data_IF_650750130752
#
_entry.id   IF_650750130752
#
_cell.length_a   1.000
_cell.length_b   1.000
_cell.length_c   1.000
_cell.angle_alpha   90.00
_cell.angle_beta   90.00
_cell.angle_gamma   90.00
#
_symmetry.space_group_name_H-M   'P 1'
#
loop_
_entity.id
_entity.type
_entity.pdbx_description
1 polymer ?
#
# COMPACT_ATOMS: atom_id res chain seq x y z
N UNK A 1 34.66 23.62 48.68
CA UNK A 1 35.06 21.59 48.65
C UNK A 1 33.84 21.14 47.90
N UNK A 2 33.64 20.99 46.42
CA UNK A 2 32.28 20.29 46.66
C UNK A 2 32.72 18.75 46.64
N UNK A 3 31.95 18.12 47.47
CA UNK A 3 32.69 16.71 47.57
C UNK A 3 32.67 15.17 46.34
N UNK A 4 33.24 14.30 46.29
CA UNK A 4 33.36 13.58 45.13
C UNK A 4 32.13 13.01 45.10
N UNK A 5 31.14 13.03 46.02
CA UNK A 5 29.66 12.25 45.63
C UNK A 5 29.09 12.89 44.82
N UNK A 6 29.38 14.44 45.10
CA UNK A 6 27.81 15.14 44.38
C UNK A 6 28.00 14.96 42.76
N UNK A 7 29.16 15.38 42.72
CA UNK A 7 30.00 14.57 41.03
C UNK A 7 29.34 13.83 40.54
N UNK A 8 29.76 12.48 41.43
CA UNK A 8 29.23 11.19 41.19
C UNK A 8 28.07 10.74 40.77
N UNK A 9 27.08 11.69 41.91
CA UNK A 9 25.44 11.85 41.86
C UNK A 9 24.89 12.46 40.24
N UNK A 10 25.67 13.36 39.89
CA UNK A 10 24.89 14.13 39.09
C UNK A 10 25.08 13.39 37.78
N UNK A 11 26.94 13.03 37.82
CA UNK A 11 27.18 12.27 36.34
C UNK A 11 26.86 10.86 36.42
N UNK A 12 25.95 10.60 37.20
CA UNK A 12 25.01 9.11 37.14
C UNK A 12 23.72 9.48 36.40
N UNK A 13 22.97 11.11 37.04
CA UNK A 13 21.87 11.00 36.37
C UNK A 13 21.99 11.93 35.19
N UNK A 14 22.74 11.98 34.70
CA UNK A 14 23.37 12.29 33.40
C UNK A 14 23.36 11.20 31.72
N UNK A 15 23.83 10.29 32.57
CA UNK A 15 24.26 9.07 32.07
C UNK A 15 22.88 8.54 32.03
N UNK A 16 22.04 8.27 32.96
CA UNK A 16 20.45 7.60 33.04
C UNK A 16 19.65 8.56 31.45
N UNK A 17 19.57 9.68 31.98
CA UNK A 17 19.24 10.58 30.60
C UNK A 17 19.41 9.88 29.35
N UNK A 18 21.01 10.42 29.40
CA UNK A 18 21.26 9.64 27.59
C UNK A 18 21.23 8.42 27.69
N UNK A 19 20.72 7.55 28.00
CA UNK A 19 20.11 5.85 27.74
C UNK A 19 18.71 6.36 27.56
N UNK A 20 18.19 6.56 28.41
CA UNK A 20 16.53 6.90 27.85
C UNK A 20 16.26 7.81 26.70
N UNK A 21 17.29 8.19 25.97
CA UNK A 21 17.12 9.37 24.94
C UNK A 21 17.56 7.85 23.84
N UNK A 22 18.52 7.68 24.13
CA UNK A 22 19.01 6.07 22.92
C UNK A 22 17.67 5.99 22.54
N UNK A 23 17.43 4.89 23.82
CA UNK A 23 16.64 3.95 24.14
C UNK A 23 14.88 4.45 22.93
N UNK A 24 14.61 5.25 23.34
CA UNK A 24 13.54 6.00 23.20
C UNK A 24 13.39 6.21 21.52
N UNK A 25 14.65 6.38 21.24
CA UNK A 25 14.94 6.68 19.38
C UNK A 25 15.42 5.02 18.98
N UNK A 26 15.69 4.49 19.56
CA UNK A 26 15.60 2.81 18.72
C UNK A 26 14.16 2.47 18.80
N UNK A 27 13.62 2.79 20.02
CA UNK A 27 11.98 2.24 19.69
C UNK A 27 11.19 2.74 18.48
N UNK A 28 11.37 4.05 18.53
CA UNK A 28 10.85 4.85 17.06
C UNK A 28 11.56 3.95 15.57
N UNK A 29 12.81 3.97 15.71
CA UNK A 29 13.60 3.66 14.64
C UNK A 29 12.87 1.88 14.41
N UNK A 30 12.38 1.63 15.25
CA UNK A 30 12.28 -0.01 15.69
C UNK A 30 10.39 0.26 15.02
N UNK A 31 9.64 1.14 15.38
CA UNK A 31 8.48 1.12 14.68
C UNK A 31 8.34 1.62 13.23
N UNK A 32 9.54 2.72 12.97
CA UNK A 32 9.03 2.62 11.33
C UNK A 32 9.50 1.54 10.66
N UNK A 33 10.49 0.31 11.36
CA UNK A 33 10.60 -0.81 10.73
C UNK A 33 9.58 -1.54 10.61
N UNK A 34 8.65 -1.90 11.49
CA UNK A 34 7.48 -2.43 11.88
C UNK A 34 6.60 -1.77 10.62
N UNK A 35 5.97 -0.41 10.35
CA UNK A 35 5.47 0.24 9.86
C UNK A 35 5.69 -0.63 8.31
N UNK A 36 7.31 -0.37 7.90
CA UNK A 36 7.61 -0.69 6.76
C UNK A 36 7.56 -1.98 6.26
N UNK A 37 7.31 -3.08 7.15
CA UNK A 37 7.13 -4.20 6.50
C UNK A 37 5.43 -4.85 6.56
N UNK A 38 4.52 -4.03 7.26
CA UNK A 38 3.09 -3.84 7.73
C UNK A 38 2.70 -3.51 5.45
N UNK A 39 3.50 -1.92 5.35
CA UNK A 39 3.23 -1.27 4.02
C UNK A 39 3.22 -2.31 3.32
N UNK A 40 4.58 -3.25 3.08
CA UNK A 40 4.77 -3.95 1.85
C UNK A 40 3.83 -5.35 2.07
N UNK A 41 3.51 -5.82 3.26
CA UNK A 41 2.96 -6.97 3.18
C UNK A 41 1.09 -6.49 2.99
N UNK A 42 1.00 -5.87 3.38
CA UNK A 42 -0.68 -4.91 2.86
C UNK A 42 -0.62 -4.55 1.34
N UNK A 43 0.57 -3.61 0.96
CA UNK A 43 0.66 -3.80 -0.66
C UNK A 43 0.69 -4.68 -1.35
N UNK A 44 1.01 -6.16 -0.95
CA UNK A 44 1.24 -7.41 -2.04
C UNK A 44 0.02 -7.91 -1.58
N UNK A 45 -0.75 -7.92 -0.12
CA UNK A 45 -2.07 -8.63 -0.39
C UNK A 45 -3.40 -7.59 -1.20
N UNK A 46 -3.09 -6.47 -1.84
CA UNK A 46 -3.66 -5.66 -2.29
C UNK A 46 -3.36 -5.95 -4.15
N UNK A 47 -2.04 -6.15 -4.12
CA UNK A 47 -2.06 -6.58 -5.39
C UNK A 47 -2.26 -7.65 -5.33
N UNK A 48 -2.41 -8.42 -4.83
CA UNK A 48 -2.99 -10.30 -5.32
C UNK A 48 -4.19 -10.42 -5.16
N UNK A 49 -4.97 -9.34 -4.17
CA UNK A 49 -6.38 -9.36 -4.74
C UNK A 49 -6.87 -8.68 -6.10
N UNK A 50 -6.28 -7.71 -6.76
CA UNK A 50 -6.07 -7.10 -7.54
C UNK A 50 -5.88 -7.77 -9.05
N UNK A 51 -4.87 -8.49 -9.13
CA UNK A 51 -4.78 -9.86 -10.15
C UNK A 51 -5.43 -11.28 -9.90
N UNK A 52 -6.00 -11.19 -8.71
CA UNK A 52 -6.96 -12.31 -8.74
C UNK A 52 -8.49 -11.87 -9.32
N UNK A 53 -8.85 -10.62 -9.06
CA UNK A 53 -9.79 -10.39 -9.74
C UNK A 53 -10.10 -10.06 -11.29
N UNK A 54 -9.26 -9.45 -11.74
CA UNK A 54 -8.46 -9.74 -13.30
C UNK A 54 -8.94 -10.93 -13.70
N UNK A 55 -7.69 -12.01 -13.08
CA UNK A 55 -8.00 -13.46 -13.90
C UNK A 55 -9.12 -13.71 -13.65
N UNK A 56 -9.85 -14.11 -12.45
CA UNK A 56 -11.69 -14.06 -12.72
C UNK A 56 -12.51 -13.42 -13.28
N UNK A 57 -12.38 -12.05 -13.24
CA UNK A 57 -12.73 -11.64 -14.73
C UNK A 57 -12.84 -12.37 -15.89
N UNK A 58 -11.66 -12.31 -16.76
CA UNK A 58 -11.17 -12.99 -17.67
C UNK A 58 -11.43 -14.20 -17.90
N UNK A 59 -11.87 -15.17 -16.74
CA UNK A 59 -12.32 -16.58 -16.57
C UNK A 59 -14.02 -16.77 -17.01
N UNK A 60 -14.19 -15.37 -16.36
CA UNK A 60 -16.03 -15.71 -16.36
C UNK A 60 -16.78 -15.28 -17.79
N UNK A 61 -15.63 -13.80 -18.57
CA UNK A 61 -15.52 -13.72 -19.96
C UNK A 61 -15.59 -14.63 -20.89
N UNK A 62 -14.63 -15.36 -20.74
CA UNK A 62 -14.98 -16.98 -21.77
C UNK A 62 -15.76 -18.28 -20.98
N UNK A 63 -16.38 -18.15 -20.06
CA UNK A 63 -17.28 -19.26 -19.51
C UNK A 63 -18.24 -18.13 -20.38
N UNK A 64 -18.98 -17.02 -20.43
CA UNK A 64 -19.87 -16.14 -20.80
C UNK A 64 -20.10 -16.48 -22.51
N UNK A 65 -18.50 -16.17 -23.00
CA UNK A 65 -18.52 -16.50 -24.75
C UNK A 65 -19.00 -18.17 -25.02
N UNK A 66 -18.69 -18.73 -24.53
CA UNK A 66 -18.40 -20.09 -24.47
C UNK A 66 -20.22 -20.90 -24.60
N UNK A 67 -20.68 -20.22 -23.65
CA UNK A 67 -21.84 -20.36 -23.21
C UNK A 67 -22.92 -19.69 -24.12
N UNK A 68 -22.42 -18.52 -24.83
CA UNK A 68 -23.49 -17.58 -25.83
C UNK A 68 -23.44 -18.71 -27.32
N UNK A 69 -21.89 -18.96 -27.46
CA UNK A 69 -21.46 -19.93 -29.02
C UNK A 69 -22.48 -20.66 -28.71
N UNK A 70 -22.69 -21.96 -27.26
CA UNK A 70 -23.41 -23.10 -27.58
C UNK A 70 -24.96 -22.63 -28.01
N UNK A 71 -25.46 -22.11 -27.45
CA UNK A 71 -26.93 -20.97 -27.17
C UNK A 71 -27.17 -20.80 -29.05
N UNK A 72 -26.39 -19.66 -29.49
CA UNK A 72 -26.37 -19.73 -30.92
C UNK A 72 -26.21 -21.07 -32.06
N UNK A 73 -24.85 -21.50 -31.67
CA UNK A 73 -24.98 -22.86 -32.63
C UNK A 73 -26.28 -23.91 -32.51
N UNK A 74 -27.26 -24.35 -31.72
CA UNK A 74 -28.05 -24.58 -31.66
C UNK A 74 -29.56 -24.09 -31.67
N UNK A 75 -29.40 -22.62 -31.48
CA UNK A 75 -30.43 -21.92 -32.14
C UNK A 75 -30.65 -21.85 -33.73
N UNK A 76 -29.38 -21.81 -34.34
CA UNK A 76 -29.11 -21.76 -35.81
C UNK A 76 -29.69 -23.29 -36.26
N UNK A 77 -29.10 -24.45 -35.72
CA UNK A 77 -29.73 -25.66 -36.05
C UNK A 77 -31.16 -25.82 -35.64
N UNK A 78 -31.66 -25.46 -34.72
CA UNK A 78 -33.38 -25.25 -34.94
C UNK A 78 -34.09 -24.64 -35.93
N UNK A 79 -33.34 -23.29 -36.15
CA UNK A 79 -33.96 -22.42 -37.03
C UNK A 79 -33.91 -23.16 -38.33
N UNK A 80 -32.69 -23.95 -39.05
CA UNK A 80 -32.75 -24.91 -39.93
C UNK A 80 -34.23 -26.31 -40.23
N UNK A 81 -33.55 -26.81 -38.87
CA UNK A 81 -34.62 -27.83 -38.66
C UNK A 81 -36.51 -27.51 -39.41
N UNK A 82 -37.03 -26.63 -38.31
CA UNK A 82 -38.11 -25.77 -38.23
C UNK A 82 -38.34 -25.40 -39.88
N UNK A 83 -37.31 -24.76 -40.50
CA UNK A 83 -37.64 -24.28 -41.92
C UNK A 83 -37.52 -25.71 -42.94
N UNK A 84 -36.87 -26.42 -42.70
CA UNK A 84 -37.28 -27.85 -43.44
C UNK A 84 -38.54 -28.61 -43.13
N UNK A 85 -38.62 -28.97 -41.81
CA UNK A 85 -39.72 -29.45 -41.33
C UNK A 85 -41.47 -28.75 -42.37
N UNK A 86 -41.02 -27.27 -41.77
CA UNK A 86 -42.19 -26.35 -41.66
C UNK A 86 -42.53 -26.14 -43.38
N UNK A 87 -41.55 -26.42 -44.49
CA UNK A 87 -41.97 -26.27 -45.92
C UNK A 87 -43.31 -28.17 -46.56
N UNK A 88 -43.00 -28.55 -45.41
CA UNK A 88 -44.14 -30.02 -45.02
C UNK A 88 -45.39 -29.79 -44.12
N UNK A 89 -45.44 -28.39 -43.92
CA UNK A 89 -46.70 -27.80 -42.65
C UNK A 89 -47.27 -27.06 -42.50
N UNK A 90 -48.31 -26.25 -43.78
CA UNK A 90 -48.48 -25.02 -43.25
C UNK A 90 -49.29 -24.41 -42.25
N UNK A 91 -49.35 -24.91 -41.35
CA UNK A 91 -49.85 -24.63 -39.75
C UNK A 91 -49.22 -24.16 -38.51
N UNK A 92 -47.94 -23.81 -38.43
CA UNK A 92 -47.60 -23.57 -37.08
C UNK A 92 -46.92 -22.16 -37.14
N UNK A 93 -47.40 -21.39 -36.63
CA UNK A 93 -47.34 -20.02 -36.20
C UNK A 93 -46.80 -20.23 -34.60
N UNK A 94 -45.65 -19.51 -34.49
CA UNK A 94 -44.71 -19.65 -33.16
C UNK A 94 -45.98 -18.97 -32.15
N UNK A 95 -46.72 -17.83 -32.34
CA UNK A 95 -47.39 -16.96 -31.71
C UNK A 95 -49.17 -17.59 -31.00
N UNK A 96 -49.76 -18.48 -32.13
CA UNK A 96 -51.41 -18.84 -31.63
C UNK A 96 -51.08 -19.90 -31.50
N UNK A 97 -50.39 -21.30 -30.56
CA UNK A 97 -51.31 -22.45 -29.95
C UNK A 97 -50.69 -22.29 -28.80
N UNK A 98 -51.62 -22.59 -27.96
CA UNK A 98 -51.22 -22.16 -26.22
C UNK A 98 -50.32 -23.64 -26.25
N UNK A 99 -49.08 -23.56 -25.73
CA UNK A 99 -48.00 -24.07 -25.23
C UNK A 99 -48.59 -25.81 -24.67
N UNK A 100 -48.74 -26.60 -24.85
CA UNK A 100 -48.78 -27.38 -23.29
C UNK A 100 -46.97 -27.27 -22.61
N UNK A 101 -47.28 -27.14 -21.78
CA UNK A 101 -45.66 -26.68 -20.96
C UNK A 101 -44.75 -28.06 -21.00
N UNK A 102 -45.07 -29.05 -21.57
CA UNK A 102 -44.46 -30.32 -21.82
C UNK A 102 -43.71 -30.64 -22.88
N UNK A 103 -43.91 -29.56 -24.28
CA UNK A 103 -43.46 -30.41 -25.73
C UNK A 103 -41.99 -30.48 -25.48
N UNK A 104 -41.24 -31.47 -26.02
CA UNK A 104 -39.70 -31.48 -26.57
C UNK A 104 -39.07 -29.98 -27.07
N UNK A 105 -39.57 -29.44 -27.77
CA UNK A 105 -39.38 -28.27 -28.93
C UNK A 105 -39.44 -26.56 -27.50
N UNK A 106 -40.79 -27.20 -26.40
CA UNK A 106 -40.69 -25.82 -25.35
C UNK A 106 -39.69 -26.42 -24.67
N UNK A 107 -39.05 -27.70 -24.15
CA UNK A 107 -38.57 -27.72 -22.90
C UNK A 107 -37.43 -26.96 -23.78
N UNK A 108 -36.80 -27.68 -25.00
CA UNK A 108 -35.78 -27.14 -25.70
C UNK A 108 -35.12 -25.83 -25.51
N UNK A 109 -36.39 -24.98 -26.09
CA UNK A 109 -36.31 -23.24 -25.79
C UNK A 109 -35.67 -22.76 -24.61
N UNK A 110 -36.76 -23.44 -23.46
CA UNK A 110 -36.56 -23.06 -22.38
C UNK A 110 -35.10 -23.01 -21.87
N UNK A 111 -33.99 -24.50 -22.43
CA UNK A 111 -32.91 -24.57 -22.09
C UNK A 111 -32.20 -23.93 -23.20
N UNK A 112 -32.20 -22.94 -23.96
CA UNK A 112 -31.42 -22.42 -24.71
C UNK A 112 -31.43 -20.75 -24.02
N UNK A 113 -32.88 -20.82 -23.69
CA UNK A 113 -33.31 -19.01 -23.23
C UNK A 113 -32.38 -19.14 -22.22
N UNK A 114 -32.28 -20.46 -20.86
CA UNK A 114 -31.47 -20.20 -19.80
C UNK A 114 -30.07 -20.24 -20.51
N UNK A 115 -29.30 -21.06 -20.94
CA UNK A 115 -27.96 -20.76 -21.47
C UNK A 115 -27.77 -19.46 -21.71
N UNK A 116 -28.26 -18.55 -22.61
CA UNK A 116 -28.37 -17.04 -22.82
C UNK A 116 -28.21 -16.44 -21.39
N UNK A 117 -29.13 -17.10 -20.38
CA UNK A 117 -29.40 -16.13 -19.67
C UNK A 117 -28.03 -16.55 -18.40
N UNK A 118 -27.40 -17.12 -18.01
CA UNK A 118 -26.38 -17.89 -17.55
C UNK A 118 -25.14 -17.04 -18.86
N UNK A 119 -24.90 -17.21 -19.23
CA UNK A 119 -24.30 -15.87 -20.52
C UNK A 119 -24.06 -14.45 -19.88
N UNK A 120 -25.21 -14.37 -19.96
CA UNK A 120 -25.30 -12.88 -19.60
C UNK A 120 -24.95 -12.18 -17.98
N UNK A 121 -25.66 -13.43 -16.90
CA UNK A 121 -24.84 -13.36 -16.02
C UNK A 121 -23.67 -13.33 -15.17
N UNK A 122 -22.93 -14.35 -15.89
CA UNK A 122 -21.39 -14.34 -16.24
C UNK A 122 -20.21 -13.37 -17.05
N UNK A 123 -21.47 -12.52 -17.87
CA UNK A 123 -20.67 -11.37 -18.87
C UNK A 123 -21.21 -10.36 -17.78
N UNK A 124 -22.19 -10.39 -16.29
CA UNK A 124 -21.93 -9.59 -15.36
C UNK A 124 -20.92 -9.56 -14.36
N UNK A 125 -20.67 -10.63 -13.92
CA UNK A 125 -19.90 -11.06 -13.08
C UNK A 125 -18.76 -10.94 -13.53
N UNK A 126 -18.15 -10.90 -15.00
CA UNK A 126 -17.12 -10.38 -15.40
C UNK A 126 -16.25 -8.74 -15.55
N UNK A 127 -17.50 -8.57 -15.84
CA UNK A 127 -17.62 -6.90 -15.67
C UNK A 127 -17.34 -6.00 -14.07
N UNK A 128 -18.03 -6.87 -13.45
CA UNK A 128 -18.09 -6.39 -12.05
C UNK A 128 -16.58 -6.44 -10.87
N UNK A 129 -15.84 -8.01 -11.95
CA UNK A 129 -14.76 -8.22 -11.33
C UNK A 129 -13.07 -6.99 -11.96
N UNK A 130 -13.90 -6.95 -13.36
CA UNK A 130 -12.54 -6.26 -13.63
C UNK A 130 -12.83 -4.62 -13.34
N UNK A 131 -14.42 -3.91 -13.71
CA UNK A 131 -14.26 -2.58 -13.62
C UNK A 131 -14.68 -2.04 -12.24
N UNK A 132 -15.52 -2.93 -11.48
CA UNK A 132 -16.65 -2.38 -10.30
C UNK A 132 -15.18 -2.90 -8.83
N UNK A 133 -14.94 -3.69 -8.77
CA UNK A 133 -14.36 -4.62 -7.67
C UNK A 133 -12.69 -3.65 -7.77
N UNK A 134 -12.03 -3.74 -8.79
CA UNK A 134 -10.86 -3.33 -8.79
C UNK A 134 -10.83 -1.88 -8.10
N UNK A 135 -11.55 -0.89 -8.77
CA UNK A 135 -11.35 0.41 -8.41
C UNK A 135 -11.28 0.69 -6.79
N UNK A 136 -12.21 0.00 -6.16
CA UNK A 136 -12.06 0.24 -4.60
C UNK A 136 -10.75 -0.62 -3.79
N UNK A 137 -10.36 -1.25 -4.48
CA UNK A 137 -9.02 -2.33 -3.86
C UNK A 137 -7.82 -1.17 -3.98
N UNK A 138 -7.98 -0.42 -5.54
CA UNK A 138 -7.01 0.31 -6.09
C UNK A 138 -6.91 1.19 -5.32
N UNK A 139 -8.00 2.03 -4.39
CA UNK A 139 -8.44 3.29 -3.97
C UNK A 139 -7.56 2.77 -2.37
N UNK A 140 -8.01 1.78 -1.66
CA UNK A 140 -7.30 1.01 -0.26
C UNK A 140 -5.92 1.22 -0.97
N UNK A 141 -5.26 0.69 -1.86
CA UNK A 141 -3.80 0.78 -1.81
C UNK A 141 -3.25 1.92 -1.62
N UNK A 142 -3.66 2.83 -2.66
CA UNK A 142 -3.32 4.51 -2.82
C UNK A 142 -3.55 5.41 -0.82
N UNK A 143 -4.64 4.76 -0.58
CA UNK A 143 -5.20 5.36 0.81
C UNK A 143 -4.00 4.38 1.96
N UNK A 144 -3.74 3.70 1.69
CA UNK A 144 -2.61 3.12 2.36
C UNK A 144 -1.40 3.23 2.56
N UNK A 145 -0.66 3.61 1.03
CA UNK A 145 0.57 4.53 0.65
C UNK A 145 0.64 5.77 1.45
N UNK A 146 -0.62 6.42 1.69
CA UNK A 146 -0.47 7.87 1.93
C UNK A 146 -0.13 8.17 3.31
N UNK A 147 -1.02 7.17 4.00
CA UNK A 147 -1.67 7.17 5.67
C UNK A 147 -0.03 6.45 6.02
N UNK A 148 0.48 5.36 5.32
CA UNK A 148 2.09 5.15 5.71
C UNK A 148 3.50 6.21 5.40
N UNK A 149 3.04 7.55 4.15
CA UNK A 149 3.46 8.39 4.24
C UNK A 149 3.66 9.17 5.29
N UNK A 150 2.58 9.58 5.60
CA UNK A 150 2.00 10.58 6.89
C UNK A 150 2.80 10.40 8.18
N UNK A 151 2.09 8.77 8.56
CA UNK A 151 3.23 8.44 9.60
C UNK A 151 4.60 8.65 9.91
N UNK A 152 5.59 8.38 8.63
CA UNK A 152 7.13 8.12 8.60
C UNK A 152 7.22 9.50 8.71
N UNK A 153 6.45 10.89 8.34
CA UNK A 153 6.60 12.06 8.29
C UNK A 153 6.56 12.59 10.07
N UNK A 154 5.66 12.34 10.65
CA UNK A 154 5.47 12.30 12.10
C UNK A 154 6.40 11.64 12.81
N UNK A 155 6.51 10.36 12.38
CA UNK A 155 8.02 9.50 13.51
C UNK A 155 9.15 10.55 13.00
N UNK A 156 9.60 11.13 11.98
CA UNK A 156 10.30 12.33 11.27
C UNK A 156 10.76 13.66 12.77
N UNK A 157 9.58 14.16 12.66
CA UNK A 157 9.03 14.97 13.36
C UNK A 157 9.33 15.10 14.36
N UNK A 158 9.10 13.70 15.11
CA UNK A 158 9.43 13.24 16.59
C UNK A 158 10.74 12.98 16.97
N UNK A 159 11.65 12.54 16.00
CA UNK A 159 12.98 12.01 16.05
C UNK A 159 13.96 13.41 15.89
N UNK A 160 13.40 14.54 15.45
CA UNK A 160 14.00 15.75 15.28
C UNK A 160 13.79 16.22 16.41
N UNK A 161 12.65 16.23 16.88
CA UNK A 161 12.18 17.13 18.26
C UNK A 161 12.58 16.35 19.55
N UNK A 162 13.04 15.19 19.32
CA UNK A 162 13.72 14.76 20.43
C UNK A 162 15.66 14.32 20.33
N UNK A 163 15.66 14.71 18.90
CA UNK A 163 17.22 15.21 18.92
C UNK A 163 17.61 16.74 19.35
N UNK A 164 16.71 17.66 19.40
CA UNK A 164 16.92 18.85 19.51
C UNK A 164 16.50 19.38 20.91
N UNK A 165 16.11 18.30 21.45
CA UNK A 165 15.77 18.48 23.12
C UNK A 165 16.77 17.78 23.98
N UNK A 166 17.77 16.68 23.62
CA UNK A 166 19.04 15.83 23.90
C UNK A 166 19.96 16.85 23.41
N UNK A 167 20.37 17.47 22.71
CA UNK A 167 21.10 18.28 22.41
C UNK A 167 21.00 19.82 23.12
N UNK A 168 20.23 20.01 23.28
CA UNK A 168 20.13 21.14 24.48
C UNK A 168 20.60 21.18 25.82
N UNK A 169 20.40 19.75 26.55
CA UNK A 169 20.35 18.63 27.43
C UNK A 169 22.20 19.03 27.72
N UNK A 170 22.41 18.38 26.67
CA UNK A 170 23.84 17.99 26.43
C UNK A 170 24.85 18.98 26.62
N UNK A 171 24.15 20.51 26.31
CA UNK A 171 25.07 21.48 25.79
C UNK A 171 24.93 22.40 27.06
N UNK A 172 23.75 22.19 27.98
CA UNK A 172 23.37 22.49 29.35
C UNK A 172 24.45 21.97 30.66
N UNK A 173 24.48 20.37 30.07
CA UNK A 173 25.30 19.58 31.07
C UNK A 173 26.56 19.60 31.05
N UNK A 174 27.45 19.88 29.84
CA UNK A 174 28.94 20.28 29.60
C UNK A 174 29.12 21.85 30.06
N UNK A 175 28.20 23.05 29.71
CA UNK A 175 27.97 24.22 30.32
C UNK A 175 28.46 24.11 31.62
N UNK A 176 26.74 23.43 32.87
CA UNK A 176 27.79 23.36 33.72
C UNK A 176 28.89 22.67 34.42
N UNK A 177 28.94 21.64 33.59
CA UNK A 177 30.51 20.98 34.03
C UNK A 177 31.74 21.98 33.81
N UNK A 178 31.74 23.26 32.57
CA UNK A 178 32.40 24.44 32.85
C UNK A 178 32.59 24.96 34.02
N UNK A 179 31.25 25.25 34.13
CA UNK A 179 31.02 26.27 35.48
C UNK A 179 31.55 26.25 36.98
N UNK A 180 32.32 24.35 37.04
CA UNK A 180 32.86 24.37 38.16
C UNK A 180 35.08 24.49 37.65
N UNK A 181 35.37 25.03 36.59
CA UNK A 181 36.29 25.38 36.01
C UNK A 181 36.67 26.61 36.28
N UNK A 182 37.71 27.08 36.66
CA UNK A 182 38.09 28.67 36.78
C UNK A 182 37.90 29.33 35.00
N UNK A 183 37.11 30.11 35.23
CA UNK A 183 36.93 30.88 33.68
C UNK A 183 37.51 31.18 33.02
N UNK A 184 38.15 29.96 31.98
CA UNK A 184 38.47 30.14 30.63
C UNK A 184 38.12 31.51 29.94
N UNK A 185 38.93 32.52 29.65
CA UNK A 185 38.34 33.71 28.78
C UNK A 185 37.53 33.55 27.76
N UNK A 186 35.97 34.06 27.44
CA UNK A 186 35.05 33.40 26.69
C UNK A 186 35.14 33.39 24.93
N UNK A 187 36.56 34.32 25.11
CA UNK A 187 37.26 34.34 24.07
C UNK A 187 37.73 32.98 23.45
N UNK A 188 37.93 32.05 23.94
CA UNK A 188 38.65 30.41 23.55
C UNK A 188 37.61 29.50 22.91
N UNK A 189 36.68 29.80 23.44
CA UNK A 189 35.62 29.08 22.89
C UNK A 189 34.80 29.68 22.00
N UNK A 190 34.68 30.50 21.72
CA UNK A 190 33.91 31.23 20.38
C UNK A 190 35.13 30.88 19.06
N UNK A 191 36.55 31.11 19.09
CA UNK A 191 37.55 30.99 18.06
C UNK A 191 37.74 29.03 18.31
N UNK A 192 37.45 27.94 19.09
CA UNK A 192 37.46 26.68 18.66
C UNK A 192 35.86 26.56 17.57
N UNK A 193 34.89 26.51 17.90
CA UNK A 193 33.92 27.08 17.18
C UNK A 193 33.75 27.74 15.45
N UNK A 194 34.88 28.42 15.76
CA UNK A 194 35.24 28.98 14.39
C UNK A 194 36.46 28.81 13.85
N UNK A 195 37.15 28.03 14.26
CA UNK A 195 38.94 27.06 14.15
C UNK A 195 38.23 26.15 13.40
N UNK A 196 36.97 25.15 14.11
CA UNK A 196 36.56 24.14 13.09
C UNK A 196 35.89 24.08 12.09
N UNK A 197 34.89 25.44 11.74
CA UNK A 197 34.45 25.84 10.57
C UNK A 197 35.81 26.19 9.61
N UNK A 198 36.17 26.79 9.84
CA UNK A 198 37.25 27.27 8.87
C UNK A 198 38.37 26.41 8.26
N UNK A 199 38.28 25.36 9.48
CA UNK A 199 38.78 23.93 8.73
C UNK A 199 37.83 22.90 7.68
N UNK A 200 36.74 23.40 7.55
CA UNK A 200 36.04 23.05 6.51
C UNK A 200 36.41 23.75 5.41
N UNK A 201 36.51 24.72 5.20
CA UNK A 201 36.51 25.50 4.43
C UNK A 201 37.37 26.24 3.45
N UNK A 202 38.82 26.24 4.11
CA UNK A 202 39.68 26.54 3.74
C UNK A 202 41.52 25.51 3.84
N UNK A 203 41.33 25.03 2.17
CA UNK A 203 42.42 23.66 2.40
C UNK A 203 42.73 23.48 1.41
N UNK A 204 43.40 24.74 -0.21
CA UNK A 204 43.78 24.43 -0.87
C UNK A 204 44.93 25.43 -1.72
N UNK A 205 45.94 25.30 -0.78
CA UNK A 205 47.04 26.38 -1.48
C UNK A 205 48.60 25.48 -0.86
N UNK A 206 48.93 25.55 -1.04
CA UNK A 206 50.38 25.17 -2.59
C UNK A 206 51.29 23.91 -2.41
N UNK A 207 51.34 23.30 -3.57
CA UNK A 207 52.74 23.20 -3.07
C UNK A 207 53.66 22.80 -4.56
N UNK A 208 54.38 23.88 -4.72
CA UNK A 208 55.79 23.71 -5.74
C UNK A 208 57.01 23.56 -4.81
N UNK A 209 57.27 22.37 -4.90
CA UNK A 209 58.97 22.28 -4.84
C UNK A 209 59.53 20.48 -5.75
N UNK A 210 60.01 21.12 -6.89
CA UNK A 210 61.08 20.33 -7.22
C UNK A 210 60.42 19.90 -8.47
#
# INVERSE_FOLDING_TARGET
>A
AMTSAKLRKERVGVVDYDTQIKEMRCQLLDQLKVLDVQLEQKTQQLQDMTDYLRRRGEIESEYSRSLEKLAERFTLRLAVHWREHHTVSNSFSPLRKEPSSHSVSQVWLALLSQTRQESKDHSGLSESCSNILIMPVMHCLDYTQRLAKKSKDLCTQLQDGLLKVTTELTCLCLCAGMADLPPVPLRVCLCRGEAERGRETGGKAKAECG
#
